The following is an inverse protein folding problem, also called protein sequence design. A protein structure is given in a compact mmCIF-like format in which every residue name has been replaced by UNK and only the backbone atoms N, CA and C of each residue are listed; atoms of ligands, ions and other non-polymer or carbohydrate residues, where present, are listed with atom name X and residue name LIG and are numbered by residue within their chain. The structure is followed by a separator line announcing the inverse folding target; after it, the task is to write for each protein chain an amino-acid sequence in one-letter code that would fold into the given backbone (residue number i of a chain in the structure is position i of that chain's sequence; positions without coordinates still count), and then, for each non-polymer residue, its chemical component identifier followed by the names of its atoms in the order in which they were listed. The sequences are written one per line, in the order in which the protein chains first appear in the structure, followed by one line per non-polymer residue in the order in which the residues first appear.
data_IF_806536710281
#
_entry.id   IF_806536710281
#
_cell.length_a   1.000
_cell.length_b   1.000
_cell.length_c   1.000
_cell.angle_alpha   90.00
_cell.angle_beta   90.00
_cell.angle_gamma   90.00
#
_symmetry.space_group_name_H-M   'P 1'
#
loop_
_entity.id
_entity.type
_entity.pdbx_description
1 polymer ?
#
# COMPACT_ATOMS: atom_id res chain seq x y z
N UNK A 1 -71.67 -23.80 13.84
CA UNK A 1 -71.79 -23.19 13.06
C UNK A 1 -73.06 -22.85 11.92
N UNK A 2 -73.16 -22.04 11.97
CA UNK A 2 -74.66 -21.89 11.31
C UNK A 2 -74.81 -22.16 9.24
N UNK A 3 -75.24 -22.74 8.92
CA UNK A 3 -74.98 -23.07 7.26
C UNK A 3 -74.95 -21.84 6.44
N UNK A 4 -74.81 -21.07 5.70
CA UNK A 4 -75.08 -20.26 5.04
C UNK A 4 -75.71 -20.43 3.56
N UNK A 5 -76.98 -20.72 4.05
CA UNK A 5 -77.92 -21.20 2.24
C UNK A 5 -77.90 -19.90 1.71
N UNK A 6 -77.59 -20.06 0.21
CA UNK A 6 -77.40 -19.01 -0.75
C UNK A 6 -78.97 -19.25 -1.81
N UNK A 7 -79.42 -19.58 -1.71
CA UNK A 7 -80.42 -20.35 -2.54
C UNK A 7 -81.89 -19.67 -2.50
N UNK A 8 -81.98 -19.20 -1.45
CA UNK A 8 -83.24 -19.50 -1.10
C UNK A 8 -84.07 -17.49 -0.30
N UNK A 9 -82.96 -16.67 -0.07
CA UNK A 9 -82.62 -15.47 -0.03
C UNK A 9 -82.99 -14.27 -1.21
N UNK A 10 -83.66 -12.98 -1.06
CA UNK A 10 -83.95 -11.73 -1.75
C UNK A 10 -82.44 -11.11 -2.27
N UNK A 11 -82.07 -11.80 -3.49
CA UNK A 11 -81.31 -11.46 -3.84
C UNK A 11 -81.00 -10.11 -4.29
N UNK A 12 -79.68 -9.17 -3.39
CA UNK A 12 -79.53 -8.39 -2.75
C UNK A 12 -78.44 -7.85 -4.23
N UNK A 13 -79.24 -6.63 -4.45
CA UNK A 13 -78.12 -6.41 -6.04
C UNK A 13 -76.38 -5.80 -5.84
N UNK A 14 -75.93 -6.37 -6.61
CA UNK A 14 -74.20 -5.62 -6.21
C UNK A 14 -74.36 -4.45 -6.30
N UNK A 15 -73.41 -3.70 -5.02
CA UNK A 15 -73.09 -3.15 -4.70
C UNK A 15 -71.86 -2.22 -5.62
N UNK A 16 -70.95 -3.24 -6.69
CA UNK A 16 -70.16 -2.84 -7.01
C UNK A 16 -71.33 -2.30 -8.87
N UNK A 17 -71.51 -1.91 -8.83
CA UNK A 17 -71.66 -1.21 -10.50
C UNK A 17 -70.45 -0.69 -11.18
N UNK A 18 -70.19 -0.29 -12.28
CA UNK A 18 -69.14 0.20 -13.20
C UNK A 18 -70.35 1.55 -13.57
N UNK A 19 -69.57 2.27 -13.72
CA UNK A 19 -69.82 3.62 -14.02
C UNK A 19 -70.96 3.10 -15.66
N UNK A 20 -71.92 3.84 -16.19
CA UNK A 20 -72.33 3.81 -17.61
C UNK A 20 -70.98 4.05 -18.49
N UNK A 21 -71.18 2.82 -19.70
CA UNK A 21 -70.28 3.18 -20.80
C UNK A 21 -68.50 3.28 -20.38
N UNK A 22 -67.99 2.75 -19.12
CA UNK A 22 -66.62 2.49 -18.29
C UNK A 22 -65.68 1.86 -19.11
N UNK A 23 -66.50 0.66 -19.70
CA UNK A 23 -65.77 -0.31 -20.60
C UNK A 23 -65.93 0.44 -22.01
N UNK A 24 -66.98 0.55 -22.33
CA UNK A 24 -67.25 1.31 -24.14
C UNK A 24 -65.86 2.38 -24.50
N UNK A 25 -65.46 3.56 -22.89
CA UNK A 25 -64.36 4.07 -23.23
C UNK A 25 -62.94 3.84 -22.62
N UNK A 26 -63.00 2.80 -22.33
CA UNK A 26 -61.99 2.08 -21.46
C UNK A 26 -60.93 2.06 -22.75
N UNK A 27 -60.94 1.36 -23.67
CA UNK A 27 -60.60 0.64 -25.44
C UNK A 27 -59.71 2.13 -25.67
N UNK A 28 -60.57 3.37 -26.07
CA UNK A 28 -60.33 4.24 -26.80
C UNK A 28 -59.55 5.36 -25.80
N UNK A 29 -59.32 5.35 -24.27
CA UNK A 29 -58.82 5.91 -23.48
C UNK A 29 -57.30 5.30 -23.25
N UNK A 30 -56.82 4.05 -23.09
CA UNK A 30 -55.99 3.12 -23.26
C UNK A 30 -55.51 3.46 -24.33
N UNK A 31 -55.48 3.91 -25.67
CA UNK A 31 -55.13 3.75 -26.64
C UNK A 31 -54.51 5.09 -26.70
N UNK A 32 -55.44 6.26 -26.51
CA UNK A 32 -55.23 7.89 -26.32
C UNK A 32 -54.37 7.57 -25.68
N UNK A 33 -53.92 7.38 -24.22
CA UNK A 33 -52.63 7.41 -23.20
C UNK A 33 -51.67 6.98 -23.88
N UNK A 34 -51.26 5.55 -24.16
CA UNK A 34 -50.46 5.21 -25.03
C UNK A 34 -49.45 5.92 -26.22
N UNK A 35 -50.64 6.85 -26.69
CA UNK A 35 -49.94 7.73 -28.22
C UNK A 35 -49.71 9.05 -27.11
N UNK A 36 -49.90 9.61 -26.44
CA UNK A 36 -50.08 10.97 -25.44
C UNK A 36 -49.13 11.09 -24.68
N UNK A 37 -48.58 9.40 -25.09
CA UNK A 37 -47.10 9.05 -23.77
C UNK A 37 -46.06 9.52 -25.03
N UNK A 38 -45.23 10.15 -25.01
CA UNK A 38 -43.80 10.19 -25.93
C UNK A 38 -43.30 8.92 -25.39
N UNK A 39 -43.23 8.69 -26.44
CA UNK A 39 -42.12 7.12 -26.89
C UNK A 39 -40.70 7.39 -26.80
N UNK A 40 -40.65 7.36 -25.17
CA UNK A 40 -39.28 8.27 -24.74
C UNK A 40 -38.75 9.12 -24.75
N UNK A 41 -39.26 9.78 -23.66
CA UNK A 41 -38.77 11.05 -23.20
C UNK A 41 -37.86 10.50 -22.07
N UNK A 42 -36.26 9.85 -22.47
CA UNK A 42 -35.83 9.42 -21.88
C UNK A 42 -34.97 10.18 -20.99
N UNK A 43 -35.63 9.40 -19.69
CA UNK A 43 -34.83 10.29 -18.46
C UNK A 43 -33.45 9.81 -18.32
N UNK A 44 -32.57 10.83 -18.60
CA UNK A 44 -31.35 10.98 -18.63
C UNK A 44 -30.46 9.97 -17.52
N UNK A 45 -31.27 8.95 -17.06
CA UNK A 45 -30.29 7.92 -16.23
C UNK A 45 -28.86 7.70 -16.53
N UNK A 46 -28.20 8.37 -15.31
CA UNK A 46 -26.88 8.48 -15.45
C UNK A 46 -26.48 7.05 -14.86
N UNK A 47 -25.64 6.06 -15.65
CA UNK A 47 -25.24 4.71 -14.54
C UNK A 47 -24.42 5.45 -13.26
N UNK A 48 -24.34 4.92 -12.25
CA UNK A 48 -24.06 5.11 -11.12
C UNK A 48 -22.41 4.57 -11.26
N UNK A 49 -22.59 3.09 -11.86
CA UNK A 49 -21.09 2.09 -11.94
C UNK A 49 -20.26 2.83 -12.79
N UNK A 50 -20.81 4.34 -13.67
CA UNK A 50 -19.92 4.74 -14.34
C UNK A 50 -17.87 5.10 -13.53
N UNK A 51 -18.64 5.71 -12.45
CA UNK A 51 -18.09 6.64 -11.71
C UNK A 51 -16.93 5.75 -11.05
N UNK A 52 -17.27 4.52 -10.92
CA UNK A 52 -16.26 3.27 -9.97
C UNK A 52 -15.40 3.06 -10.66
N UNK A 53 -14.67 3.08 -11.80
CA UNK A 53 -13.43 3.21 -12.63
C UNK A 53 -12.63 4.02 -12.27
N UNK A 54 -13.03 5.90 -12.24
CA UNK A 54 -12.06 7.01 -11.57
C UNK A 54 -12.58 7.12 -10.54
N UNK A 55 -12.72 6.76 -9.48
CA UNK A 55 -12.67 6.48 -7.86
C UNK A 55 -11.89 5.64 -7.82
N UNK A 56 -11.85 4.37 -8.62
CA UNK A 56 -10.64 3.14 -8.75
C UNK A 56 -9.12 4.49 -8.85
N UNK A 57 -9.04 4.65 -10.24
CA UNK A 57 -7.71 5.39 -10.44
C UNK A 57 -7.67 6.52 -9.77
N UNK A 58 -8.46 7.38 -8.89
CA UNK A 58 -7.83 8.30 -7.78
C UNK A 58 -7.61 7.67 -6.60
N UNK A 59 -7.74 6.62 -6.10
CA UNK A 59 -7.17 5.55 -5.18
C UNK A 59 -5.74 5.71 -5.22
N UNK A 60 -5.77 4.60 -6.87
CA UNK A 60 -4.02 4.28 -6.88
C UNK A 60 -3.36 5.65 -7.25
N UNK A 61 -3.99 6.70 -7.94
CA UNK A 61 -3.16 8.13 -8.02
C UNK A 61 -2.82 8.22 -6.37
N UNK A 62 -3.43 8.39 -5.56
CA UNK A 62 -2.78 8.78 -4.22
C UNK A 62 -2.21 7.54 -3.55
N UNK A 63 -1.93 6.38 -3.86
CA UNK A 63 -1.13 5.17 -3.40
C UNK A 63 0.34 5.58 -4.17
N UNK A 64 0.64 5.82 -5.46
CA UNK A 64 1.62 6.24 -6.07
C UNK A 64 2.28 7.48 -5.32
N UNK A 65 1.40 8.39 -5.06
CA UNK A 65 1.97 9.42 -4.67
C UNK A 65 2.66 9.17 -3.35
N UNK A 66 1.91 8.45 -2.41
CA UNK A 66 1.82 7.80 -0.68
C UNK A 66 3.17 7.14 -0.75
N UNK A 67 4.10 6.59 -1.99
CA UNK A 67 5.09 6.17 -1.99
C UNK A 67 6.12 6.78 -2.55
N UNK A 68 5.60 7.91 -3.62
CA UNK A 68 6.93 8.06 -4.41
C UNK A 68 7.48 9.36 -3.43
N UNK A 69 6.35 9.90 -2.67
CA UNK A 69 7.33 10.92 -1.37
C UNK A 69 8.21 10.45 -0.80
N UNK A 70 8.34 9.64 -0.26
CA UNK A 70 9.37 9.43 0.80
C UNK A 70 10.18 8.51 -0.46
N UNK A 71 10.21 8.22 -1.07
CA UNK A 71 11.38 7.98 -2.33
C UNK A 71 12.07 9.16 -2.62
N UNK A 72 11.32 9.89 -2.88
CA UNK A 72 11.93 11.64 -3.45
C UNK A 72 12.70 11.96 -2.52
N UNK A 73 12.06 12.30 -1.44
CA UNK A 73 13.12 12.63 -0.35
C UNK A 73 14.33 11.51 0.17
N UNK A 74 14.52 10.63 -0.27
CA UNK A 74 15.65 10.00 0.23
C UNK A 74 16.60 9.98 -0.99
N UNK A 75 15.87 10.18 -2.22
CA UNK A 75 17.25 10.76 -3.51
C UNK A 75 17.96 11.34 -3.20
N UNK A 76 17.17 12.76 -3.16
CA UNK A 76 17.81 13.74 -2.55
C UNK A 76 18.54 14.34 -1.09
N UNK A 77 18.34 13.27 -0.19
CA UNK A 77 18.99 12.83 0.87
C UNK A 77 20.42 11.93 0.86
N UNK A 78 20.81 11.42 -0.17
CA UNK A 78 21.68 10.76 -0.43
C UNK A 78 23.04 11.50 -0.65
N UNK A 79 23.57 11.84 0.48
CA UNK A 79 24.86 12.40 0.27
C UNK A 79 26.26 11.47 -0.47
N UNK A 80 26.55 12.51 -0.89
CA UNK A 80 27.69 12.05 -1.90
C UNK A 80 28.68 11.49 -0.72
N UNK A 81 28.51 10.24 -1.11
CA UNK A 81 29.55 9.11 -0.16
C UNK A 81 31.06 9.64 -1.35
N UNK A 82 31.74 10.09 -0.20
CA UNK A 82 32.90 10.96 -0.82
C UNK A 82 33.97 9.78 -1.23
N UNK A 83 34.03 10.01 -3.19
CA UNK A 83 35.04 9.24 -3.51
C UNK A 83 36.53 8.64 -2.69
N UNK A 84 36.39 7.19 -3.21
CA UNK A 84 37.33 6.89 -2.22
C UNK A 84 39.34 7.15 -2.98
N UNK A 85 39.14 7.62 -4.10
CA UNK A 85 40.31 8.35 -4.43
C UNK A 85 40.12 9.49 -4.03
N UNK A 86 38.98 10.26 -3.76
CA UNK A 86 38.96 11.96 -3.48
C UNK A 86 39.67 12.01 -1.85
N UNK A 87 39.13 11.18 -0.85
CA UNK A 87 39.70 10.28 0.50
C UNK A 87 41.33 9.98 0.36
N UNK A 88 41.98 9.62 -0.28
CA UNK A 88 42.81 9.28 -0.71
C UNK A 88 44.18 10.73 -0.88
N UNK A 89 43.34 10.64 -1.67
CA UNK A 89 44.36 12.56 -2.62
C UNK A 89 44.22 13.68 -1.07
N UNK A 90 43.24 13.59 -0.30
CA UNK A 90 43.29 14.40 1.02
C UNK A 90 43.98 14.13 1.97
N UNK A 91 43.80 12.85 2.12
CA UNK A 91 44.81 12.03 3.58
C UNK A 91 46.48 12.17 2.81
N UNK A 92 46.34 11.97 1.59
CA UNK A 92 47.69 12.82 1.19
C UNK A 92 48.29 13.56 0.87
N UNK A 93 47.80 14.15 0.57
CA UNK A 93 48.06 15.97 0.25
C UNK A 93 47.82 16.81 2.14
N UNK A 94 46.99 16.23 3.06
CA UNK A 94 47.06 17.08 4.28
C UNK A 94 47.95 15.99 5.45
N UNK A 95 49.47 16.71 5.31
CA UNK A 95 49.76 16.51 6.46
C UNK A 95 50.27 16.89 7.90
N UNK A 96 48.83 17.73 8.65
CA UNK A 96 48.78 17.95 9.49
C UNK A 96 47.92 17.21 10.18
N UNK A 97 47.74 15.40 10.30
CA UNK A 97 47.13 14.43 11.13
C UNK A 97 47.85 14.70 12.31
N UNK A 98 47.06 14.89 13.54
CA UNK A 98 47.79 15.12 14.70
C UNK A 98 47.53 13.33 15.28
N UNK A 99 49.17 12.49 15.50
CA UNK A 99 49.46 11.63 16.08
C UNK A 99 48.47 10.88 17.30
N UNK A 100 47.93 11.81 17.94
CA UNK A 100 47.11 11.34 19.18
C UNK A 100 45.88 11.24 18.84
N UNK A 101 45.54 11.57 17.48
CA UNK A 101 44.49 11.84 16.67
C UNK A 101 44.14 10.17 16.27
N UNK A 102 45.27 9.79 15.80
CA UNK A 102 45.21 8.81 15.13
C UNK A 102 45.51 7.56 15.82
N UNK A 103 46.13 7.63 16.78
CA UNK A 103 46.32 6.73 18.02
C UNK A 103 44.96 6.67 18.38
N UNK A 104 43.95 7.68 18.86
CA UNK A 104 42.97 7.31 19.56
C UNK A 104 42.21 6.29 18.71
N UNK A 105 41.98 6.26 17.45
CA UNK A 105 41.21 6.37 16.43
C UNK A 105 41.65 4.48 16.28
N UNK A 106 42.72 4.35 15.77
CA UNK A 106 43.19 3.03 15.79
C UNK A 106 43.48 2.26 16.85
N UNK A 107 42.95 2.84 18.80
CA UNK A 107 43.18 2.32 19.77
C UNK A 107 41.98 1.23 19.48
N UNK A 108 42.50 -0.02 20.06
CA UNK A 108 41.54 -1.43 20.08
C UNK A 108 39.87 -1.19 20.46
N UNK A 109 39.71 -0.40 21.34
CA UNK A 109 38.59 -0.10 22.18
C UNK A 109 37.59 1.17 21.07
N UNK A 110 38.30 1.86 20.28
CA UNK A 110 37.44 2.62 19.36
C UNK A 110 37.56 1.73 17.62
N UNK A 111 38.35 1.32 17.58
CA UNK A 111 38.49 0.55 16.36
C UNK A 111 37.76 -0.86 15.73
N UNK A 112 36.35 -1.01 15.03
CA UNK A 112 36.02 -2.02 14.54
C UNK A 112 36.48 -3.26 14.47
N UNK A 113 37.59 -2.54 13.25
CA UNK A 113 38.58 -3.29 12.98
C UNK A 113 39.65 -4.48 13.73
N UNK A 114 39.98 -3.63 14.65
CA UNK A 114 41.00 -3.86 15.55
C UNK A 114 40.37 -4.88 16.99
N UNK A 115 39.20 -4.25 17.01
CA UNK A 115 37.96 -5.36 17.93
C UNK A 115 37.45 -6.57 17.74
N UNK A 116 37.82 -6.72 16.28
CA UNK A 116 37.53 -8.05 15.63
C UNK A 116 38.81 -8.83 15.93
N UNK A 117 39.59 -8.50 16.53
CA UNK A 117 40.79 -8.88 16.36
C UNK A 117 41.06 -9.79 17.87
N UNK A 118 40.18 -8.60 18.57
CA UNK A 118 40.62 -8.78 20.04
C UNK A 118 39.73 -10.07 20.55
N UNK A 119 38.18 -10.05 19.63
CA UNK A 119 37.64 -11.79 20.26
C UNK A 119 38.47 -12.91 19.58
N UNK A 120 39.46 -12.66 19.47
CA UNK A 120 40.31 -14.25 19.56
C UNK A 120 40.75 -13.92 20.24
N UNK A 121 39.49 -14.99 22.11
CA UNK A 121 39.91 -15.54 23.35
C UNK A 121 41.01 -15.49 23.59
N UNK A 122 41.81 -15.56 24.58
CA UNK A 122 43.07 -15.34 24.90
C UNK A 122 43.33 -16.88 24.93
N UNK A 123 41.94 -17.83 25.50
CA UNK A 123 41.78 -19.58 25.19
C UNK A 123 42.48 -20.34 24.28
N UNK A 124 42.08 -19.47 23.07
CA UNK A 124 42.10 -20.06 21.66
C UNK A 124 43.76 -19.79 21.13
N UNK A 125 44.06 -18.03 21.72
CA UNK A 125 45.83 -17.89 20.84
C UNK A 125 46.23 -18.75 22.49
N UNK A 126 46.29 -19.29 23.65
CA UNK A 126 47.15 -19.88 24.36
C UNK A 126 47.02 -21.24 23.63
N UNK A 127 45.83 -22.22 23.00
CA UNK A 127 45.63 -23.24 23.03
C UNK A 127 46.35 -23.23 21.29
N UNK A 128 46.53 -22.08 20.82
CA UNK A 128 47.50 -22.06 19.57
C UNK A 128 48.88 -21.89 19.58
N UNK A 129 49.19 -21.25 20.62
CA UNK A 129 50.93 -21.23 20.94
C UNK A 129 51.36 -22.29 21.94
N UNK A 130 50.75 -22.99 22.69
CA UNK A 130 50.90 -24.09 22.92
C UNK A 130 51.13 -25.47 22.13
N UNK A 131 50.09 -25.48 21.17
CA UNK A 131 50.12 -26.73 20.28
C UNK A 131 50.76 -26.29 19.15
N UNK A 132 51.68 -25.25 18.65
CA UNK A 132 52.34 -24.85 18.15
C UNK A 132 53.41 -24.71 17.71
N UNK A 133 54.74 -25.91 17.85
CA UNK A 133 55.85 -26.11 18.32
C UNK A 133 56.57 -25.85 17.52
N UNK A 134 56.41 -24.40 16.64
CA UNK A 134 57.78 -23.65 15.30
C UNK A 134 57.18 -22.13 15.60
N UNK A 135 56.85 -21.46 16.77
CA UNK A 135 56.48 -20.51 17.35
C UNK A 135 58.04 -19.63 17.66
N UNK A 136 59.06 -20.45 18.35
CA UNK A 136 59.66 -19.77 18.19
C UNK A 136 60.70 -19.20 17.04
N UNK A 137 60.20 -19.70 15.99
CA UNK A 137 60.74 -19.51 14.87
C UNK A 137 60.31 -18.27 14.40
N UNK A 138 59.06 -17.56 14.71
CA UNK A 138 58.50 -16.42 14.40
C UNK A 138 58.91 -14.84 15.32
N UNK A 139 59.74 -15.61 16.57
CA UNK A 139 60.10 -15.08 17.41
C UNK A 139 61.56 -14.35 16.70
N UNK A 140 62.32 -15.46 16.40
CA UNK A 140 63.66 -15.15 15.79
C UNK A 140 63.78 -14.33 14.61
N UNK A 141 62.79 -14.20 13.88
CA UNK A 141 62.72 -13.88 12.22
C UNK A 141 61.95 -12.05 12.47
N UNK A 142 62.66 -11.39 13.43
CA UNK A 142 62.74 -9.97 13.18
C UNK A 142 64.19 -9.75 13.76
#
# INVERSE_FOLDING_TARGET
MKTFKLENGPKKDSGFKTPDNYFENFSANLLQKLSEEPVAKETKVVSIFRKRKTVLMAIAAVFVLAVMIPIAYQINTKTKEVDTVTLENYLAEETNLNQDELISEIEPKNSTIISKTKELESETLEDILVTNPNIENLVIEN
#
